data_IF_923650770986
#
_entry.id   IF_923650770986
#
_cell.length_a   1.000
_cell.length_b   1.000
_cell.length_c   1.000
_cell.angle_alpha   90.00
_cell.angle_beta   90.00
_cell.angle_gamma   90.00
#
_symmetry.space_group_name_H-M   'P 1'
#
loop_
_entity.id
_entity.type
_entity.pdbx_description
1 polymer ?
#
# COMPACT_ATOMS: atom_id res chain seq x y z
N UNK A 1 -6.09 -16.36 -3.52
CA UNK A 1 -6.69 -15.63 -1.87
C UNK A 1 -7.46 -14.66 -2.24
N UNK A 2 -8.49 -14.25 -1.74
CA UNK A 2 -9.35 -12.80 -1.93
C UNK A 2 -8.17 -11.73 -0.82
N UNK A 3 -8.07 -10.59 -1.38
CA UNK A 3 -7.51 -9.77 -0.38
C UNK A 3 -8.47 -8.84 -0.15
N UNK A 4 -8.39 -8.64 1.23
CA UNK A 4 -9.00 -7.73 2.19
C UNK A 4 -9.39 -6.29 1.88
N UNK A 5 -10.09 -5.90 2.21
CA UNK A 5 -10.71 -4.49 2.03
C UNK A 5 -9.93 -3.58 2.38
N UNK A 6 -9.15 -2.80 1.46
CA UNK A 6 -8.38 -1.13 2.25
C UNK A 6 -9.62 -0.58 2.91
N UNK A 7 -8.21 -0.02 4.08
CA UNK A 7 -8.58 0.35 5.52
C UNK A 7 -8.71 2.19 4.45
N UNK A 8 -9.90 2.89 4.86
CA UNK A 8 -10.45 4.35 4.10
C UNK A 8 -11.40 4.89 4.99
N UNK A 9 -11.98 5.92 4.75
CA UNK A 9 -13.34 7.14 4.96
C UNK A 9 -14.30 6.39 4.13
N UNK A 10 -15.46 5.16 4.63
CA UNK A 10 -16.43 5.13 3.83
C UNK A 10 -17.15 6.47 4.60
N UNK A 11 -17.69 6.75 3.33
CA UNK A 11 -19.07 7.84 3.08
C UNK A 11 -20.05 7.04 4.14
N UNK A 12 -20.92 7.90 4.49
CA UNK A 12 -21.82 7.84 5.68
C UNK A 12 -23.05 7.22 4.66
N UNK A 13 -23.08 7.54 3.85
CA UNK A 13 -24.15 6.98 2.61
C UNK A 13 -23.79 5.69 1.32
N UNK A 14 -22.73 5.05 1.71
CA UNK A 14 -22.45 3.71 1.40
C UNK A 14 -22.53 2.61 2.17
N UNK A 15 -22.60 1.62 2.24
CA UNK A 15 -22.59 0.34 3.12
C UNK A 15 -20.87 0.18 2.46
N UNK A 16 -20.46 -0.13 4.29
CA UNK A 16 -19.51 -0.89 4.47
C UNK A 16 -19.17 -2.39 3.30
N UNK A 17 -20.58 -3.11 3.23
CA UNK A 17 -20.32 -4.32 2.89
C UNK A 17 -20.28 -4.32 0.95
N UNK A 18 -20.05 -3.37 0.72
CA UNK A 18 -20.59 -2.51 -0.52
C UNK A 18 -18.92 -2.57 -0.90
N UNK A 19 -17.98 -2.63 -0.57
CA UNK A 19 -16.74 -2.35 -0.87
C UNK A 19 -15.98 -3.86 -0.71
N UNK A 20 -14.93 -3.47 -2.36
CA UNK A 20 -14.52 -4.49 -2.64
C UNK A 20 -13.32 -4.94 -1.96
N UNK A 21 -12.53 -5.88 -1.97
CA UNK A 21 -11.74 -6.77 -1.59
C UNK A 21 -10.25 -5.71 -2.59
N UNK A 22 -9.31 -5.37 -1.76
CA UNK A 22 -7.89 -4.79 -2.67
C UNK A 22 -7.94 -6.07 -4.46
N UNK A 23 -7.71 -4.60 -5.03
CA UNK A 23 -8.05 -5.43 -7.08
C UNK A 23 -7.33 -3.95 -7.79
N UNK A 24 -6.37 -4.45 -8.87
CA UNK A 24 -6.05 -3.77 -9.61
C UNK A 24 -4.27 -3.82 -9.63
N UNK A 25 -3.69 -2.98 -10.19
CA UNK A 25 -2.62 -2.61 -10.26
C UNK A 25 -1.51 -2.01 -9.35
N UNK A 26 -2.33 -0.93 -8.98
CA UNK A 26 -1.80 -0.45 -7.38
C UNK A 26 -0.60 -0.62 -6.78
N UNK A 27 -0.79 -1.64 -6.46
CA UNK A 27 0.61 -2.34 -5.81
C UNK A 27 2.08 -2.42 -6.59
N UNK A 28 2.21 -2.58 -7.91
CA UNK A 28 3.25 -2.20 -8.92
C UNK A 28 3.93 -0.86 -8.64
N UNK A 29 3.26 0.26 -8.24
CA UNK A 29 3.61 1.68 -7.96
C UNK A 29 4.17 1.81 -6.52
N UNK A 30 3.71 1.29 -5.89
CA UNK A 30 3.83 1.12 -4.66
C UNK A 30 5.09 0.39 -4.16
N UNK A 31 5.23 -0.65 -4.45
CA UNK A 31 6.37 -1.57 -4.72
C UNK A 31 7.42 -1.05 -5.34
N UNK A 32 7.53 -0.39 -6.18
CA UNK A 32 8.71 0.56 -7.08
C UNK A 32 8.56 1.72 -6.11
N UNK A 33 8.38 2.29 -4.93
CA UNK A 33 8.79 3.28 -4.08
C UNK A 33 7.63 4.23 -4.15
N UNK A 34 6.77 4.44 -5.01
CA UNK A 34 5.69 5.73 -5.11
C UNK A 34 4.78 5.63 -4.14
N UNK A 35 3.61 6.18 -4.83
CA UNK A 35 2.30 6.22 -4.12
C UNK A 35 2.14 5.85 -2.69
N UNK A 36 1.60 5.16 -1.81
CA UNK A 36 1.54 5.02 -0.66
C UNK A 36 3.08 5.35 0.19
N UNK A 37 4.03 4.60 -0.40
CA UNK A 37 5.25 4.56 -0.19
C UNK A 37 6.22 5.75 -0.41
N UNK A 38 5.41 6.98 -1.13
CA UNK A 38 5.65 7.97 -1.40
C UNK A 38 5.60 9.01 -0.89
N UNK A 39 4.17 8.73 0.14
CA UNK A 39 3.26 9.76 0.12
C UNK A 39 3.26 10.69 1.08
N UNK A 40 5.56 10.66 2.01
CA UNK A 40 5.42 11.69 2.88
C UNK A 40 6.04 12.65 2.11
N UNK A 41 6.11 12.54 0.49
CA UNK A 41 6.18 14.22 0.12
C UNK A 41 5.55 14.89 -0.50
N UNK A 42 4.13 14.35 -0.44
CA UNK A 42 3.07 14.71 -0.51
C UNK A 42 2.02 15.22 0.58
N UNK A 43 2.16 16.83 1.48
CA UNK A 43 1.74 17.06 2.65
C UNK A 43 -0.24 16.80 2.49
N UNK A 44 -0.63 16.73 1.42
CA UNK A 44 -2.03 16.60 1.25
C UNK A 44 -2.53 15.32 1.31
N UNK A 45 -1.73 14.31 0.79
CA UNK A 45 -1.74 13.05 0.57
C UNK A 45 -1.58 12.78 2.10
N UNK A 46 -0.30 12.66 2.67
CA UNK A 46 -0.59 12.19 4.29
C UNK A 46 -1.45 12.91 5.18
N UNK A 47 -1.47 14.39 5.26
CA UNK A 47 -2.51 14.50 5.94
C UNK A 47 -4.38 13.72 5.77
N UNK A 48 -4.50 13.23 4.24
CA UNK A 48 -5.85 12.33 4.40
C UNK A 48 -5.60 11.10 4.38
N UNK A 49 -4.29 10.50 4.18
CA UNK A 49 -4.40 8.95 3.77
C UNK A 49 -3.61 8.65 5.21
N UNK A 50 -2.57 9.40 5.40
CA UNK A 50 -1.30 8.87 6.11
C UNK A 50 -1.57 8.26 8.12
N UNK A 51 -2.65 8.59 8.25
CA UNK A 51 -3.70 7.42 9.70
C UNK A 51 -4.10 6.07 9.35
N UNK A 52 -4.41 5.94 8.11
CA UNK A 52 -4.28 4.08 7.42
C UNK A 52 -3.63 3.58 7.86
N UNK A 53 -2.02 4.22 7.50
CA UNK A 53 -0.62 3.43 7.41
C UNK A 53 -0.43 2.80 8.34
N UNK A 54 0.32 1.93 8.90
CA UNK A 54 0.55 1.09 9.99
C UNK A 54 1.90 2.11 10.44
N UNK A 55 2.29 2.66 9.82
CA UNK A 55 3.87 2.91 9.73
C UNK A 55 4.01 4.28 8.77
N UNK A 56 5.26 4.89 8.60
CA UNK A 56 5.63 6.64 8.32
C UNK A 56 6.03 5.97 7.21
N UNK A 57 5.68 6.46 6.16
CA UNK A 57 5.79 5.56 4.62
C UNK A 57 7.79 5.53 4.64
N UNK A 58 8.55 7.12 4.76
CA UNK A 58 9.73 7.25 4.85
C UNK A 58 10.48 5.86 5.71
N UNK A 59 9.88 5.79 6.99
CA UNK A 59 10.52 5.03 7.56
C UNK A 59 10.51 3.18 7.31
N UNK A 60 8.96 3.19 6.56
CA UNK A 60 8.86 1.96 6.39
C UNK A 60 9.36 1.64 5.23
N UNK A 61 10.16 2.25 4.03
CA UNK A 61 10.53 2.38 2.79
C UNK A 61 12.04 2.27 3.41
N UNK A 62 12.57 2.77 4.58
CA UNK A 62 14.22 2.67 4.55
C UNK A 62 14.55 0.72 5.12
N UNK A 63 13.35 0.30 6.02
CA UNK A 63 13.17 -0.81 6.10
C UNK A 63 13.14 -1.97 4.98
N UNK A 64 12.27 -1.72 4.01
CA UNK A 64 12.02 -3.01 2.94
C UNK A 64 12.64 -2.51 1.94
N UNK A 65 12.91 -1.83 1.51
CA UNK A 65 13.66 -1.59 0.08
C UNK A 65 14.77 -1.53 -0.24
N UNK A 66 15.35 -2.16 -1.01
CA UNK A 66 16.83 -2.65 -1.39
C UNK A 66 17.66 -1.24 -1.87
N UNK A 67 17.09 -0.09 -2.14
CA UNK A 67 18.07 1.16 -2.14
C UNK A 67 17.43 2.05 -2.53
N UNK A 68 18.16 3.01 -3.02
CA UNK A 68 17.58 4.73 -3.81
C UNK A 68 16.81 4.60 -4.82
N UNK A 69 15.59 5.08 -4.80
CA UNK A 69 15.09 5.05 -6.78
C UNK A 69 15.65 5.71 -7.36
N UNK A 70 16.18 4.99 -8.53
CA UNK A 70 16.83 5.49 -9.89
C UNK A 70 16.76 6.74 -10.53
N UNK A 71 15.87 6.84 -10.61
CA UNK A 71 15.07 7.55 -11.56
C UNK A 71 14.99 9.17 -10.23
N UNK A 72 14.59 9.03 -9.61
CA UNK A 72 14.46 10.27 -8.22
C UNK A 72 15.62 10.47 -7.26
N UNK A 73 16.79 10.32 -7.60
CA UNK A 73 17.78 10.56 -6.80
C UNK A 73 17.98 11.88 -5.90
N UNK A 74 17.09 12.73 -6.10
CA UNK A 74 17.33 13.92 -4.99
C UNK A 74 16.04 13.65 -3.97
N UNK A 75 15.31 13.15 -4.19
CA UNK A 75 13.98 13.28 -3.59
C UNK A 75 14.27 11.82 -2.22
N UNK A 76 15.16 11.28 -2.34
CA UNK A 76 15.53 10.34 -0.89
C UNK A 76 14.19 9.10 -0.72
N UNK A 77 13.58 9.08 -2.56
CA UNK A 77 12.91 7.50 -2.44
C UNK A 77 13.52 6.52 -2.46
N UNK A 78 13.23 5.78 -2.08
CA UNK A 78 13.67 4.39 -1.83
C UNK A 78 12.65 3.16 -3.04
N UNK A 79 13.18 2.09 -3.64
CA UNK A 79 13.07 1.60 -4.67
C UNK A 79 13.58 -0.39 -4.21
N UNK A 80 12.43 -1.36 -5.02
CA UNK A 80 12.85 -2.35 -4.63
C UNK A 80 12.81 -3.22 -3.74
N UNK A 81 11.18 -3.85 -3.92
CA UNK A 81 10.81 -4.34 -2.30
C UNK A 81 11.49 -5.39 -2.14
N UNK A 82 11.87 -5.85 -0.85
CA UNK A 82 12.76 -7.23 -0.85
C UNK A 82 11.85 -7.83 -0.08
N UNK A 83 11.33 -9.04 -0.07
CA UNK A 83 10.77 -10.23 0.36
C UNK A 83 10.91 -10.28 1.78
N UNK A 84 12.34 -10.85 2.23
CA UNK A 84 13.29 -11.06 3.13
C UNK A 84 13.64 -9.63 4.09
N UNK A 85 13.94 -8.65 3.40
CA UNK A 85 13.39 -7.31 4.88
C UNK A 85 11.95 -7.01 4.44
N UNK A 86 11.11 -7.39 4.10
CA UNK A 86 9.92 -7.67 4.93
C UNK A 86 9.98 -8.42 6.41
N UNK A 87 9.90 -9.64 5.47
CA UNK A 87 9.83 -10.60 6.69
C UNK A 87 10.91 -10.71 7.87
N UNK A 88 12.04 -9.67 7.46
CA UNK A 88 13.12 -9.47 9.01
C UNK A 88 12.62 -8.50 9.58
N UNK A 89 11.84 -7.58 9.27
CA UNK A 89 11.22 -6.49 10.09
C UNK A 89 10.04 -6.66 10.85
N UNK A 90 8.79 -7.41 10.10
CA UNK A 90 7.78 -7.20 10.43
C UNK A 90 7.09 -6.94 9.92
N UNK A 91 7.57 -5.58 8.44
CA UNK A 91 7.02 -4.79 7.86
C UNK A 91 6.38 -4.84 6.72
N UNK A 92 5.02 -5.26 6.51
CA UNK A 92 4.51 -5.54 4.99
C UNK A 92 4.48 -3.62 4.19
N UNK A 93 4.36 -3.65 2.94
CA UNK A 93 4.31 -2.28 2.18
C UNK A 93 2.71 -2.04 2.31
N UNK A 94 2.65 -0.57 2.24
CA UNK A 94 1.65 0.13 2.04
C UNK A 94 1.17 0.01 0.59
N UNK A 95 -0.12 -0.26 0.49
CA UNK A 95 -0.68 0.11 -1.21
C UNK A 95 -1.75 1.06 -0.41
N UNK A 96 -1.56 2.14 -1.90
CA UNK A 96 -2.86 3.25 -1.93
C UNK A 96 -3.65 2.85 -3.06
N UNK A 97 -4.92 2.63 -3.17
CA UNK A 97 -5.71 2.26 -3.96
C UNK A 97 -7.20 3.11 -3.89
N UNK A 98 -7.83 2.99 -4.96
CA UNK A 98 -9.25 2.96 -5.05
C UNK A 98 -10.23 1.78 -4.67
N UNK A 99 -10.86 2.01 -3.55
CA UNK A 99 -11.92 1.04 -2.87
C UNK A 99 -13.50 1.48 -4.07
N UNK A 100 -13.40 -0.13 -4.80
CA UNK A 100 -14.84 -0.28 -5.89
C UNK A 100 -15.86 -0.73 -5.09
N UNK A 101 -16.88 -0.62 -5.65
CA UNK A 101 -18.07 -1.47 -5.78
C UNK A 101 -17.82 -2.84 -5.96
N UNK A 102 -18.41 -3.54 -5.23
CA UNK A 102 -18.27 -5.44 -5.70
C UNK A 102 -19.42 -5.58 -6.43
N UNK A 103 -20.37 -4.59 -6.51
CA UNK A 103 -21.70 -5.01 -6.96
C UNK A 103 -21.06 -4.58 -8.61
N UNK A 104 -20.44 -3.16 -8.68
CA UNK A 104 -19.49 -2.56 -10.48
C UNK A 104 -20.84 -1.57 -10.79
N UNK A 105 -21.85 -1.01 -9.87
CA UNK A 105 -22.84 -0.31 -10.48
C UNK A 105 -22.08 1.16 -9.97
N UNK A 106 -21.25 1.53 -8.92
CA UNK A 106 -21.53 2.79 -8.31
C UNK A 106 -19.50 3.10 -9.03
N UNK A 107 -18.53 1.89 -9.24
CA UNK A 107 -17.83 2.24 -9.40
C UNK A 107 -16.19 2.83 -8.23
N UNK A 108 -15.24 3.49 -8.38
CA UNK A 108 -14.77 3.91 -7.07
C UNK A 108 -15.43 4.40 -6.31
N UNK A 109 -15.63 3.82 -4.87
CA UNK A 109 -16.96 4.59 -3.57
C UNK A 109 -15.72 5.54 -2.76
N UNK A 110 -14.15 5.24 -2.65
CA UNK A 110 -13.45 5.87 -1.39
C UNK A 110 -11.75 5.68 -2.11
N UNK A 111 -11.04 6.21 -1.31
CA UNK A 111 -10.32 5.84 -0.80
C UNK A 111 -9.51 4.99 0.08
N UNK A 112 -7.91 4.05 -0.66
CA UNK A 112 -7.68 3.53 0.56
C UNK A 112 -6.71 2.93 1.14
N UNK A 113 -6.13 2.47 2.17
CA UNK A 113 -5.09 1.90 2.07
C UNK A 113 -4.72 0.45 2.38
N UNK A 114 -4.55 -0.45 1.97
CA UNK A 114 -4.42 -2.00 1.58
C UNK A 114 -2.71 -2.16 2.26
N UNK A 115 -2.56 -2.99 3.42
CA UNK A 115 -1.26 -3.51 4.13
C UNK A 115 -1.64 -5.14 3.19
N UNK A 116 -0.39 -6.12 2.77
CA UNK A 116 -0.66 -7.01 2.31
C UNK A 116 -0.50 -8.23 3.53
N UNK A 117 -0.87 -9.63 3.68
CA UNK A 117 -0.54 -10.38 4.71
C UNK A 117 0.95 -10.63 4.63
N UNK A 118 1.70 -10.53 5.52
CA UNK A 118 3.35 -10.95 5.88
C UNK A 118 3.36 -12.50 5.50
N UNK A 119 2.39 -13.20 5.17
CA UNK A 119 2.18 -15.13 4.93
C UNK A 119 2.60 -14.97 3.54
N UNK A 120 2.41 -13.73 3.22
CA UNK A 120 2.73 -13.75 1.56
C UNK A 120 4.33 -13.64 1.32
N UNK A 121 4.69 -12.41 2.20
CA UNK A 121 6.24 -12.95 1.88
C UNK A 121 7.26 -13.50 3.03
N UNK A 122 6.29 -14.21 3.38
CA UNK A 122 7.28 -15.39 4.00
C UNK A 122 7.09 -17.03 3.23
N UNK A 123 6.28 -16.91 2.69
CA UNK A 123 6.24 -18.04 1.39
C UNK A 123 6.71 -18.04 -0.15
N UNK A 124 7.03 -16.81 0.07
CA UNK A 124 8.28 -16.14 -1.25
C UNK A 124 9.36 -16.65 -0.93
N UNK A 125 9.74 -16.03 0.43
CA UNK A 125 11.28 -16.11 1.00
C UNK A 125 11.60 -17.35 0.76
N UNK A 126 10.17 -19.04 1.44
CA UNK A 126 10.68 -20.03 1.61
C UNK A 126 11.16 -20.77 0.27
N UNK A 127 10.26 -19.90 -0.85
CA UNK A 127 10.16 -20.90 -2.09
C UNK A 127 11.64 -20.64 -3.21
N UNK A 128 12.20 -19.73 -2.66
CA UNK A 128 14.00 -19.46 -3.03
C UNK A 128 14.91 -20.18 -2.23
#
# INVERSE_FOLDING_TARGET
AEAGVPVGECPKDIDPSDALGAIGDSAIVDVAGMGAMAMHLASAQITAMGRFMTEAPDHLGQKIFAGSHPAFTKSKLRSGLLAAAVTHHDSAPAISLGVLDRHGAKGRIYGGIFTPSLSLFRQAVASV
#
